data_IF_188570635830
#
_entry.id   IF_188570635830
#
_cell.length_a   1.000
_cell.length_b   1.000
_cell.length_c   1.000
_cell.angle_alpha   90.00
_cell.angle_beta   90.00
_cell.angle_gamma   90.00
#
_symmetry.space_group_name_H-M   'P 1'
#
loop_
_entity.id
_entity.type
_entity.pdbx_description
1 polymer ?
#
# COMPACT_ATOMS: atom_id res chain seq x y z
N UNK A 1 -18.60 12.29 4.54
CA UNK A 1 -18.49 11.98 3.55
C UNK A 1 -16.83 11.60 3.55
N UNK A 2 -16.24 10.67 2.33
CA UNK A 2 -15.19 10.47 2.77
C UNK A 2 -14.07 11.44 1.88
N UNK A 3 -12.92 11.57 2.31
CA UNK A 3 -11.64 12.49 2.12
C UNK A 3 -10.90 11.13 2.02
N UNK A 4 -9.73 11.16 1.45
CA UNK A 4 -8.67 10.21 0.64
C UNK A 4 -7.55 11.43 0.98
N UNK A 5 -6.18 11.02 1.63
CA UNK A 5 -4.88 11.67 1.31
C UNK A 5 -3.97 10.28 1.13
N UNK A 6 -2.86 11.20 0.74
CA UNK A 6 -1.83 10.34 0.18
C UNK A 6 -0.53 10.81 1.01
N UNK A 7 0.40 9.97 1.67
CA UNK A 7 0.91 10.43 2.56
C UNK A 7 2.67 10.04 2.41
N UNK A 8 3.57 10.37 1.53
CA UNK A 8 4.61 10.30 1.01
C UNK A 8 5.71 10.27 2.53
N UNK A 9 6.19 9.01 2.61
CA UNK A 9 7.69 8.79 3.76
C UNK A 9 8.88 9.25 3.43
N UNK A 10 9.05 8.92 1.69
CA UNK A 10 10.10 9.08 1.07
C UNK A 10 10.64 8.61 0.07
N UNK A 11 11.99 8.72 -0.43
CA UNK A 11 11.87 8.39 -1.60
C UNK A 11 13.34 7.81 -1.92
N UNK A 12 12.91 7.03 -3.44
CA UNK A 12 14.28 6.49 -3.38
C UNK A 12 14.69 6.05 -4.83
N UNK A 13 15.91 6.49 -5.28
CA UNK A 13 16.64 5.77 -6.23
C UNK A 13 17.17 4.64 -6.39
N UNK A 14 16.21 3.97 -7.71
CA UNK A 14 16.39 2.55 -8.11
C UNK A 14 16.65 2.14 -9.63
N UNK A 15 17.18 1.36 -10.02
CA UNK A 15 17.16 0.66 -11.23
C UNK A 15 15.99 0.56 -11.56
N UNK A 16 15.67 0.82 -12.77
CA UNK A 16 14.32 1.20 -13.52
C UNK A 16 13.50 -0.89 -13.51
N UNK A 17 14.76 -1.29 -13.80
CA UNK A 17 14.43 -2.86 -14.45
C UNK A 17 13.92 -3.57 -13.05
N UNK A 18 14.22 -2.90 -11.17
CA UNK A 18 13.66 -3.75 -10.58
C UNK A 18 12.08 -3.04 -10.28
N UNK A 19 11.68 -2.72 -11.30
CA UNK A 19 10.05 -2.36 -11.22
C UNK A 19 9.38 -2.58 -12.26
N UNK A 20 10.09 -2.72 -13.23
CA UNK A 20 8.95 -2.51 -14.43
C UNK A 20 9.66 -4.41 -15.05
N UNK A 21 8.68 -5.49 -15.06
CA UNK A 21 8.90 -6.84 -15.46
C UNK A 21 10.01 -6.85 -16.76
N UNK A 22 10.81 -7.25 -16.98
CA UNK A 22 11.85 -7.37 -18.51
C UNK A 22 12.37 -6.32 -18.91
N UNK A 23 12.16 -4.96 -18.55
CA UNK A 23 12.93 -4.12 -18.21
C UNK A 23 14.61 -3.95 -18.55
N UNK A 24 15.05 -3.84 -20.11
CA UNK A 24 16.06 -3.57 -20.07
C UNK A 24 17.36 -2.28 -20.02
N UNK A 25 16.34 -1.50 -19.89
CA UNK A 25 17.32 -0.05 -19.31
C UNK A 25 17.97 0.04 -18.24
N UNK A 26 18.81 0.45 -18.12
CA UNK A 26 20.21 1.05 -17.42
C UNK A 26 19.80 1.78 -16.48
N UNK A 27 18.87 2.57 -16.79
CA UNK A 27 18.97 3.99 -16.31
C UNK A 27 18.00 3.63 -14.54
N UNK A 28 18.03 4.93 -13.66
CA UNK A 28 17.14 4.80 -12.43
C UNK A 28 15.80 5.46 -12.66
N UNK A 29 15.09 4.85 -12.25
CA UNK A 29 14.22 5.55 -11.45
C UNK A 29 13.76 5.90 -9.87
N UNK A 30 13.22 6.99 -9.70
CA UNK A 30 12.54 7.35 -8.76
C UNK A 30 11.47 6.56 -8.06
N UNK A 31 11.50 6.36 -6.93
CA UNK A 31 9.61 5.37 -6.59
C UNK A 31 9.89 6.19 -4.80
N UNK A 32 8.86 6.63 -4.64
CA UNK A 32 7.92 7.25 -3.68
C UNK A 32 7.34 5.98 -2.76
N UNK A 33 7.62 5.97 -1.19
CA UNK A 33 6.78 5.25 -0.29
C UNK A 33 5.52 6.32 0.26
N UNK A 34 4.43 5.23 -0.27
CA UNK A 34 3.06 6.07 0.59
C UNK A 34 2.83 5.15 1.51
N UNK A 35 1.64 5.60 2.21
CA UNK A 35 0.36 5.03 2.96
C UNK A 35 -0.50 6.06 3.00
N UNK A 36 -1.83 5.82 3.44
CA UNK A 36 -3.05 6.47 2.82
C UNK A 36 -3.81 6.52 4.24
N UNK A 37 -4.20 7.62 3.89
CA UNK A 37 -5.68 7.84 5.63
C UNK A 37 -6.73 8.17 4.18
N UNK A 38 -7.97 7.76 4.96
CA UNK A 38 -8.91 8.06 4.58
C UNK A 38 -9.98 8.76 5.76
N UNK A 39 -10.28 9.43 5.53
CA UNK A 39 -11.13 10.23 6.68
C UNK A 39 -12.66 9.98 6.63
N UNK A 40 -12.96 9.33 7.43
CA UNK A 40 -14.10 8.58 7.09
C UNK A 40 -15.71 8.74 8.48
N UNK A 41 -17.09 9.40 8.04
CA UNK A 41 -17.75 9.58 9.09
C UNK A 41 -17.06 8.54 10.62
N UNK A 42 -17.35 7.49 10.36
CA UNK A 42 -16.78 6.41 11.66
C UNK A 42 -15.50 6.75 11.91
N UNK A 43 -14.72 7.48 11.96
CA UNK A 43 -13.24 7.80 12.20
C UNK A 43 -12.06 7.81 10.99
N UNK A 44 -11.03 7.66 10.92
CA UNK A 44 -10.25 7.51 10.47
C UNK A 44 -9.19 6.50 9.93
N UNK A 45 -9.51 5.73 8.70
CA UNK A 45 -8.92 4.20 8.25
C UNK A 45 -7.91 4.87 7.54
N UNK A 46 -6.64 3.63 8.39
CA UNK A 46 -5.28 3.78 7.56
C UNK A 46 -5.35 2.62 6.87
N UNK A 47 -4.46 2.75 5.26
CA UNK A 47 -4.22 2.20 4.18
C UNK A 47 -2.47 2.04 4.41
N UNK A 48 -2.29 0.71 5.07
CA UNK A 48 -0.73 0.08 4.97
C UNK A 48 0.12 1.03 6.59
N UNK A 49 1.50 0.28 7.03
CA UNK A 49 1.64 0.86 8.25
C UNK A 49 2.71 1.74 7.36
N UNK A 50 3.41 1.70 6.69
CA UNK A 50 4.92 1.92 6.08
C UNK A 50 6.25 1.73 7.28
N UNK A 51 6.88 2.25 6.90
CA UNK A 51 8.19 2.00 7.79
C UNK A 51 9.08 3.00 9.11
N UNK A 52 9.57 2.61 9.53
CA UNK A 52 9.99 4.05 10.57
C UNK A 52 11.38 4.26 10.09
N UNK A 53 12.46 5.43 10.80
CA UNK A 53 13.25 5.65 10.86
C UNK A 53 14.90 5.14 10.69
N UNK A 54 14.55 3.87 11.01
CA UNK A 54 15.59 2.70 11.22
C UNK A 54 15.62 2.11 9.59
N UNK A 55 14.29 1.40 9.51
CA UNK A 55 13.88 0.72 7.96
C UNK A 55 14.59 1.97 6.79
N UNK A 56 13.99 2.48 7.08
CA UNK A 56 14.60 3.85 6.04
C UNK A 56 15.80 4.04 5.73
N UNK A 57 16.39 4.13 7.30
CA UNK A 57 18.21 3.98 6.68
C UNK A 57 18.68 2.94 6.22
N UNK A 58 18.58 1.82 6.90
CA UNK A 58 18.63 0.33 6.03
C UNK A 58 18.58 0.22 4.75
N UNK A 59 17.11 0.73 4.12
CA UNK A 59 16.78 0.49 2.75
C UNK A 59 17.51 1.83 1.94
N UNK A 60 18.23 2.86 2.10
CA UNK A 60 18.92 4.02 1.67
C UNK A 60 17.54 5.00 1.45
N UNK A 61 16.12 5.30 2.23
CA UNK A 61 15.60 5.66 1.85
C UNK A 61 15.99 7.57 2.15
N UNK A 62 15.81 8.39 1.36
CA UNK A 62 15.84 9.94 0.93
C UNK A 62 14.92 10.57 1.58
N UNK A 63 15.11 11.92 1.71
CA UNK A 63 13.74 13.00 2.06
C UNK A 63 12.88 12.04 3.24
N UNK A 64 13.21 10.97 3.90
CA UNK A 64 12.43 10.50 4.92
C UNK A 64 11.75 11.94 5.78
N UNK A 65 10.51 11.92 6.07
CA UNK A 65 9.59 11.96 7.05
C UNK A 65 8.74 11.55 7.77
N UNK A 66 8.94 11.92 9.05
CA UNK A 66 8.00 11.27 10.27
C UNK A 66 6.43 10.71 9.81
N UNK A 67 6.60 9.59 10.28
CA UNK A 67 4.80 9.03 10.22
C UNK A 67 3.93 10.05 11.14
N UNK A 68 3.84 10.27 11.75
CA UNK A 68 3.08 10.47 12.85
C UNK A 68 3.04 12.46 12.71
N UNK A 69 3.77 13.26 11.61
CA UNK A 69 3.92 14.39 11.59
C UNK A 69 3.08 14.65 10.15
N UNK A 70 3.31 13.52 9.04
CA UNK A 70 1.77 12.71 8.15
C UNK A 70 0.57 12.91 7.93
N UNK A 71 0.58 12.12 9.42
CA UNK A 71 -0.83 11.59 10.18
C UNK A 71 -1.13 13.00 11.06
N UNK A 72 -0.68 13.86 11.43
CA UNK A 72 -0.94 15.12 12.11
C UNK A 72 -1.17 16.32 10.95
N UNK A 73 -0.95 16.21 9.91
CA UNK A 73 -1.35 17.62 9.03
C UNK A 73 -2.73 16.89 8.16
N UNK A 74 -3.05 15.89 8.71
CA UNK A 74 -4.40 15.41 8.03
C UNK A 74 -5.42 15.38 8.94
N UNK A 75 -4.48 15.76 10.36
CA UNK A 75 -5.93 15.92 11.35
C UNK A 75 -5.77 14.86 12.49
N UNK A 76 -5.04 13.67 12.36
CA UNK A 76 -5.50 12.78 12.72
C UNK A 76 -3.98 12.05 13.66
N UNK A 77 -4.47 11.41 14.89
CA UNK A 77 -3.02 10.88 15.57
C UNK A 77 -3.02 9.41 15.18
N UNK A 78 -2.02 8.92 15.34
CA UNK A 78 -1.95 7.36 15.38
C UNK A 78 -3.05 6.36 16.54
N UNK A 79 -3.23 6.77 17.66
CA UNK A 79 -4.24 6.78 18.94
C UNK A 79 -5.67 6.63 18.05
N UNK A 80 -5.93 7.69 17.45
CA UNK A 80 -7.01 7.94 16.47
C UNK A 80 -7.82 6.72 15.65
N UNK A 81 -6.59 5.66 15.22
CA UNK A 81 -6.81 5.01 14.45
C UNK A 81 -7.34 3.22 14.75
N UNK A 82 -8.58 3.04 14.43
CA UNK A 82 -8.75 1.82 14.92
C UNK A 82 -9.21 1.41 13.69
N UNK A 83 -8.92 1.34 12.86
CA UNK A 83 -8.64 0.19 11.84
C UNK A 83 -7.60 0.61 10.69
N UNK A 84 -6.91 -0.38 10.58
CA UNK A 84 -5.59 -0.33 9.30
C UNK A 84 -5.67 -1.69 8.67
N UNK A 85 -5.92 -1.29 6.89
CA UNK A 85 -6.16 -2.21 5.93
C UNK A 85 -4.29 -2.11 5.25
N UNK A 86 -4.57 -3.75 5.55
CA UNK A 86 -2.84 -3.91 5.44
C UNK A 86 -3.00 -4.64 3.58
N UNK A 87 -2.42 -3.44 3.06
CA UNK A 87 -2.53 -4.06 1.81
C UNK A 87 -2.02 -5.41 1.08
N UNK A 88 -0.80 -5.50 1.68
CA UNK A 88 0.24 -6.50 1.46
C UNK A 88 1.36 -6.64 2.53
N UNK A 89 2.28 -7.95 2.80
CA UNK A 89 3.34 -7.66 3.87
C UNK A 89 4.37 -7.36 3.67
N UNK A 90 4.93 -6.38 2.61
CA UNK A 90 6.09 -5.84 2.29
C UNK A 90 6.71 -4.93 3.05
N UNK A 91 8.19 -4.57 3.45
CA UNK A 91 8.44 -3.82 4.39
C UNK A 91 7.98 -2.58 4.47
N UNK A 92 7.41 -1.89 3.21
CA UNK A 92 6.98 -0.64 2.98
C UNK A 92 5.26 -0.92 3.35
N UNK A 93 5.04 -1.62 3.16
CA UNK A 93 3.42 -1.50 3.68
C UNK A 93 3.05 -2.05 5.22
N UNK A 94 3.74 -3.19 5.66
CA UNK A 94 3.98 -3.52 6.64
C UNK A 94 4.77 -3.35 8.55
N UNK A 95 6.02 -2.90 8.12
CA UNK A 95 7.38 -2.72 8.90
C UNK A 95 6.71 -1.80 10.23
N UNK A 96 6.14 -0.52 9.84
CA UNK A 96 5.50 0.20 10.70
C UNK A 96 3.88 -0.01 11.68
N UNK A 97 4.12 -1.48 11.81
CA UNK A 97 2.38 -1.71 12.50
C UNK A 97 2.39 -1.42 13.54
N UNK A 98 3.63 -0.95 14.58
CA UNK A 98 3.19 -0.82 15.85
C UNK A 98 3.16 0.20 16.47
N UNK A 99 3.15 1.60 15.14
CA UNK A 99 2.93 2.96 15.45
C UNK A 99 1.10 2.97 15.81
N UNK A 100 0.60 2.06 15.50
CA UNK A 100 -0.96 2.44 15.75
C UNK A 100 -1.53 1.57 16.91
N UNK A 101 -1.36 2.10 18.20
CA UNK A 101 -1.76 0.84 19.28
C UNK A 101 -3.26 0.09 19.90
N UNK A 102 -4.13 1.27 19.13
CA UNK A 102 -5.60 0.94 19.24
C UNK A 102 -6.13 0.30 17.84
N UNK A 103 -5.28 0.19 16.95
CA UNK A 103 -5.74 -0.29 15.43
C UNK A 103 -6.01 -2.02 15.74
N UNK A 104 -7.27 -2.72 14.98
CA UNK A 104 -7.24 -3.64 14.45
C UNK A 104 -7.06 -3.83 12.96
N UNK A 105 -5.84 -4.54 12.71
CA UNK A 105 -5.25 -4.97 11.05
C UNK A 105 -5.89 -5.99 10.50
N UNK A 106 -6.47 -5.25 8.94
CA UNK A 106 -7.13 -6.22 8.63
C UNK A 106 -6.60 -6.76 7.01
N UNK A 107 -6.03 -8.32 7.40
CA UNK A 107 -5.07 -8.77 6.28
C UNK A 107 -6.18 -9.68 5.57
N UNK A 108 -5.91 -10.06 4.33
CA UNK A 108 -6.00 -11.63 3.47
C UNK A 108 -5.40 -13.01 4.10
N UNK A 109 -6.18 -13.99 4.59
CA UNK A 109 -5.89 -15.04 4.49
C UNK A 109 -4.80 -15.46 3.55
N UNK A 110 -4.48 -15.31 2.48
CA UNK A 110 -3.19 -15.95 1.31
C UNK A 110 -2.10 -15.41 1.59
N UNK A 111 -2.11 -14.15 2.16
CA UNK A 111 -0.86 -12.73 2.21
C UNK A 111 -0.56 -13.63 3.84
N UNK A 112 -0.86 -14.16 4.83
CA UNK A 112 -0.51 -14.24 6.19
C UNK A 112 0.21 -15.76 5.80
N UNK A 113 -0.52 -17.08 5.16
CA UNK A 113 -0.40 -17.96 4.68
C UNK A 113 1.26 -18.23 3.91
N UNK A 114 0.91 -17.18 2.96
CA UNK A 114 2.45 -16.75 2.10
C UNK A 114 3.39 -16.66 3.25
N UNK A 115 3.04 -15.66 4.06
CA UNK A 115 4.34 -14.99 4.85
C UNK A 115 4.87 -16.04 6.34
N UNK A 116 3.98 -17.03 6.67
CA UNK A 116 3.90 -17.77 7.09
C UNK A 116 4.48 -19.15 6.98
N UNK A 117 4.89 -19.30 5.19
CA UNK A 117 5.27 -20.44 4.72
C UNK A 117 6.45 -19.89 3.73
N UNK A 118 6.15 -19.85 2.45
CA UNK A 118 7.36 -19.36 1.36
C UNK A 118 7.60 -18.18 1.26
N UNK A 119 6.71 -17.43 1.67
CA UNK A 119 7.62 -15.89 1.61
C UNK A 119 8.65 -16.02 2.64
N UNK A 120 8.49 -16.02 4.00
CA UNK A 120 9.37 -16.08 4.74
C UNK A 120 10.76 -17.61 4.50
N UNK A 121 10.59 -18.27 3.66
CA UNK A 121 11.50 -19.81 3.51
C UNK A 121 12.12 -19.25 2.49
N UNK A 122 11.97 -18.56 1.07
CA UNK A 122 12.91 -18.30 0.29
C UNK A 122 13.57 -16.91 0.41
N UNK A 123 14.80 -16.92 0.11
CA UNK A 123 15.10 -15.22 -0.05
C UNK A 123 14.74 -14.70 -0.88
N UNK A 124 14.48 -15.33 -1.97
CA UNK A 124 13.99 -14.17 -3.24
C UNK A 124 12.48 -13.32 -3.17
N UNK A 125 12.08 -14.04 -1.73
CA UNK A 125 10.48 -13.36 -1.63
C UNK A 125 11.24 -12.89 0.25
N UNK A 126 11.60 -13.25 1.09
CA UNK A 126 12.33 -12.57 2.00
C UNK A 126 12.79 -11.19 2.11
N UNK A 127 13.89 -11.17 0.97
CA UNK A 127 14.49 -9.75 0.89
C UNK A 127 13.52 -8.75 0.65
N UNK A 128 11.94 -8.65 0.20
CA UNK A 128 10.87 -7.79 0.11
C UNK A 128 9.97 -7.56 1.54
N UNK A 129 10.50 -8.20 2.63
CA UNK A 129 10.34 -8.12 3.69
C UNK A 129 10.73 -7.57 4.66
N UNK A 130 10.23 -7.11 6.20
CA UNK A 130 10.87 -6.89 7.10
C UNK A 130 10.98 -8.43 8.13
N UNK A 131 11.35 -9.18 8.53
CA UNK A 131 11.03 -10.26 9.15
C UNK A 131 10.50 -10.02 10.59
N UNK A 132 11.26 -9.46 11.08
CA UNK A 132 10.54 -9.06 12.54
C UNK A 132 9.12 -8.57 12.90
N UNK A 133 8.72 -7.92 11.57
CA UNK A 133 7.75 -7.32 11.73
C UNK A 133 6.60 -8.68 10.91
N UNK A 134 6.90 -9.74 10.48
CA UNK A 134 6.59 -10.88 10.20
C UNK A 134 6.46 -11.90 11.16
N UNK A 135 7.76 -11.67 11.87
CA UNK A 135 6.93 -12.61 13.16
C UNK A 135 6.26 -11.93 14.32
N UNK A 136 5.70 -10.72 14.09
CA UNK A 136 4.45 -10.02 15.15
C UNK A 136 3.20 -10.53 14.67
N UNK A 137 3.17 -11.24 13.08
CA UNK A 137 1.97 -11.51 13.05
C UNK A 137 0.82 -12.53 14.23
N UNK A 138 1.80 -13.70 14.31
CA UNK A 138 1.32 -14.57 15.28
C UNK A 138 0.83 -13.81 16.75
N UNK A 139 1.49 -12.87 17.28
CA UNK A 139 1.24 -12.54 18.78
C UNK A 139 -0.27 -11.75 18.24
N UNK A 140 -0.28 -11.21 16.81
CA UNK A 140 -1.08 -10.21 17.12
C UNK A 140 -2.48 -11.01 16.19
N UNK A 141 -2.24 -12.17 15.85
CA UNK A 141 -3.70 -12.96 15.79
C UNK A 141 -3.76 -13.39 17.18
N UNK A 142 -3.47 -13.93 17.77
CA UNK A 142 -3.48 -14.24 19.03
C UNK A 142 -4.17 -13.74 19.63
N UNK A 143 -3.70 -12.37 19.82
CA UNK A 143 -4.48 -11.07 20.53
C UNK A 143 -5.90 -10.68 20.06
N UNK A 144 -5.98 -10.98 18.78
CA UNK A 144 -7.42 -11.08 17.78
C UNK A 144 -7.33 -9.70 16.93
N UNK A 145 -6.06 -8.69 17.50
CA UNK A 145 -5.88 -7.51 16.91
C UNK A 145 -5.46 -7.78 15.30
N UNK A 146 -5.10 -8.75 14.67
CA UNK A 146 -5.76 -9.45 13.35
C UNK A 146 -6.71 -9.69 13.20
N UNK A 147 -7.35 -9.60 11.80
CA UNK A 147 -8.73 -9.65 11.76
C UNK A 147 -8.20 -10.38 10.16
N UNK A 148 -7.84 -11.77 10.08
CA UNK A 148 -8.21 -12.73 8.78
C UNK A 148 -9.25 -12.31 8.19
N UNK A 149 -9.28 -11.56 7.16
CA UNK A 149 -10.18 -11.89 5.43
C UNK A 149 -10.15 -12.64 4.32
N UNK A 150 -11.11 -12.98 4.15
CA UNK A 150 -10.85 -13.63 2.43
C UNK A 150 -11.68 -13.24 1.34
N UNK A 151 -11.44 -13.22 0.41
CA UNK A 151 -11.98 -12.33 -0.91
C UNK A 151 -11.98 -11.05 -0.35
N UNK A 152 -13.05 -10.10 -1.49
CA UNK A 152 -13.49 -9.09 -1.38
C UNK A 152 -14.54 -8.87 -0.27
N UNK A 153 -14.36 -8.05 0.52
CA UNK A 153 -14.98 -7.52 1.69
C UNK A 153 -15.34 -6.29 1.59
N UNK A 154 -16.56 -5.40 2.63
CA UNK A 154 -17.30 -4.28 2.26
C UNK A 154 -16.11 -4.20 4.21
N UNK A 155 -15.79 -2.61 3.92
CA UNK A 155 -15.01 -2.15 5.41
C UNK A 155 -16.01 -1.18 5.63
N UNK A 156 -16.67 -0.25 5.05
CA UNK A 156 -17.22 0.44 5.47
C UNK A 156 -18.91 1.32 4.61
N UNK A 157 -19.50 1.80 4.59
CA UNK A 157 -20.36 2.72 3.92
C UNK A 157 -19.26 3.44 2.97
N UNK A 158 -19.22 2.90 1.62
CA UNK A 158 -18.56 3.34 0.34
C UNK A 158 -17.27 3.24 0.79
N UNK A 159 -16.73 1.94 1.00
CA UNK A 159 -15.55 1.50 1.52
C UNK A 159 -15.03 0.03 0.96
N UNK A 160 -14.49 -0.36 0.07
CA UNK A 160 -14.16 -1.35 -0.44
C UNK A 160 -13.34 -1.86 -0.09
N UNK A 161 -12.54 -3.39 0.01
CA UNK A 161 -11.44 -3.89 -0.32
C UNK A 161 -11.35 -5.10 -1.36
N UNK A 162 -10.69 -5.51 -2.38
CA UNK A 162 -10.96 -6.57 -2.99
C UNK A 162 -9.79 -7.16 -3.02
N UNK A 163 -9.42 -8.52 -3.07
CA UNK A 163 -8.64 -9.17 -3.34
C UNK A 163 -8.10 -8.98 -4.87
N UNK A 164 -6.56 -8.52 -5.04
CA UNK A 164 -5.92 -8.21 -6.32
C UNK A 164 -4.79 -9.10 -6.39
N UNK A 165 -4.50 -10.61 -6.43
CA UNK A 165 -3.42 -11.31 -6.01
C UNK A 165 -2.48 -10.78 -7.27
N UNK A 166 -0.91 -11.12 -7.08
CA UNK A 166 -0.03 -11.38 -8.06
C UNK A 166 1.35 -10.92 -7.44
N UNK A 167 0.91 -9.86 -7.06
CA UNK A 167 2.32 -9.02 -6.61
C UNK A 167 2.75 -10.06 -5.52
N UNK A 168 2.00 -9.84 -4.52
CA UNK A 168 1.81 -11.10 -3.65
C UNK A 168 0.74 -12.27 -3.43
N UNK A 169 0.34 -12.89 -3.08
CA UNK A 169 -1.08 -14.30 -3.15
C UNK A 169 -2.13 -13.04 -2.39
N UNK A 170 -2.07 -12.25 -1.75
CA UNK A 170 -2.97 -11.95 -1.05
C UNK A 170 -3.06 -10.40 -1.30
N UNK A 171 -1.98 -9.68 -1.76
CA UNK A 171 -2.43 -8.49 -2.33
C UNK A 171 -3.97 -7.98 -2.19
N UNK A 172 -4.05 -6.87 -1.42
CA UNK A 172 -5.69 -6.22 -2.13
C UNK A 172 -5.80 -4.94 -2.02
N UNK A 173 -6.81 -4.16 -2.97
CA UNK A 173 -7.07 -2.88 -3.12
C UNK A 173 -8.00 -2.50 -2.27
N UNK A 174 -7.93 -0.70 -2.35
CA UNK A 174 -9.27 -0.10 -1.47
C UNK A 174 -10.02 1.05 -2.34
N UNK A 175 -11.33 0.67 -2.88
CA UNK A 175 -12.17 1.51 -2.92
C UNK A 175 -12.60 2.60 -1.94
N UNK A 176 -12.72 3.81 -2.58
CA UNK A 176 -13.18 5.24 -1.46
C UNK A 176 -14.33 5.77 -2.46
N UNK A 177 -15.53 5.63 -1.96
CA UNK A 177 -16.56 6.74 -2.67
C UNK A 177 -16.13 7.97 -2.07
N UNK A 178 -16.08 8.97 -2.57
CA UNK A 178 -15.78 10.75 -2.50
C UNK A 178 -16.63 11.41 -3.10
N UNK A 179 -16.74 12.40 -2.56
CA UNK A 179 -17.96 13.53 -3.46
C UNK A 179 -17.51 13.98 -5.06
N UNK A 180 -16.42 13.55 -5.24
CA UNK A 180 -15.40 13.77 -6.64
C UNK A 180 -15.36 12.38 -7.75
N UNK A 181 -15.86 11.33 -7.24
CA UNK A 181 -15.63 10.12 -7.42
C UNK A 181 -14.96 9.23 -6.98
N UNK A 182 -14.94 7.71 -7.38
CA UNK A 182 -14.65 6.66 -6.36
C UNK A 182 -12.89 6.35 -6.94
N UNK A 183 -12.24 6.98 -5.88
CA UNK A 183 -10.98 6.62 -5.70
C UNK A 183 -10.38 4.89 -5.47
N UNK A 184 -10.02 4.52 -6.37
CA UNK A 184 -8.85 3.61 -6.17
C UNK A 184 -7.66 3.61 -5.65
N UNK A 185 -7.27 2.81 -4.87
CA UNK A 185 -5.65 2.64 -4.26
C UNK A 185 -5.72 1.13 -4.90
N UNK A 186 -4.85 1.96 -6.31
CA UNK A 186 -4.65 -0.29 -6.25
C UNK A 186 -2.78 -0.42 -6.22
N UNK A 187 -2.35 0.67 -4.92
CA UNK A 187 -1.21 0.00 -4.47
C UNK A 187 -0.09 -0.64 -5.74
N UNK A 188 -0.16 -1.95 -5.06
CA UNK A 188 1.01 -2.95 -5.43
C UNK A 188 0.84 -3.45 -7.15
N UNK A 189 -0.65 -3.23 -7.07
CA UNK A 189 -0.86 -3.81 -8.85
C UNK A 189 -0.04 -3.47 -9.62
N UNK A 190 0.03 -2.19 -9.42
CA UNK A 190 1.30 -1.51 -10.14
C UNK A 190 2.03 -0.99 -9.31
N UNK A 191 3.60 0.07 -9.82
CA UNK A 191 4.09 0.59 -8.90
C UNK A 191 3.63 2.21 -10.15
N UNK A 192 3.92 2.19 -11.14
CA UNK A 192 3.55 3.58 -11.93
C UNK A 192 2.48 3.60 -12.81
N UNK A 193 2.42 4.46 -12.67
CA UNK A 193 0.84 4.88 -14.32
C UNK A 193 1.37 4.02 -15.49
N UNK A 194 3.13 4.44 -15.97
CA UNK A 194 3.36 3.79 -16.78
C UNK A 194 3.34 2.18 -17.17
N UNK A 195 3.80 1.27 -16.05
CA UNK A 195 3.03 0.25 -15.56
C UNK A 195 1.43 -0.59 -15.96
N UNK A 196 0.90 0.13 -15.92
CA UNK A 196 -0.59 0.17 -16.22
C UNK A 196 -0.83 0.80 -17.68
N UNK A 197 0.19 1.63 -18.13
CA UNK A 197 -0.51 2.70 -19.55
C UNK A 197 0.08 0.98 -20.37
N UNK A 198 1.71 0.78 -20.09
CA UNK A 198 2.01 -0.29 -21.14
C UNK A 198 1.99 -1.54 -20.89
N UNK A 199 0.67 -1.65 -20.02
CA UNK A 199 -0.09 -3.43 -19.34
C UNK A 199 1.56 -4.24 -19.36
N UNK A 200 2.31 -3.67 -18.69
CA UNK A 200 3.47 -4.13 -17.83
C UNK A 200 3.44 -4.54 -16.71
N UNK A 201 3.38 -5.74 -16.07
CA UNK A 201 3.71 -6.05 -14.80
C UNK A 201 4.63 -5.23 -14.09
N UNK A 202 4.50 -5.39 -13.06
CA UNK A 202 6.17 -5.24 -11.79
C UNK A 202 7.07 -6.28 -11.74
N UNK A 203 8.50 -6.09 -11.47
CA UNK A 203 9.01 -7.37 -11.68
C UNK A 203 9.10 -7.76 -10.22
N UNK A 204 8.75 -7.28 -9.04
CA UNK A 204 8.40 -8.07 -8.26
C UNK A 204 7.39 -8.94 -7.87
N UNK A 205 6.85 -10.22 -8.37
CA UNK A 205 6.03 -10.38 -8.42
C UNK A 205 6.34 -11.89 -8.90
N UNK A 206 5.16 -12.61 -7.53
CA UNK A 206 5.14 -14.02 -7.13
C UNK A 206 4.05 -14.94 -7.96
N UNK A 207 3.28 -14.31 -8.54
CA UNK A 207 2.56 -14.98 -9.76
C UNK A 207 2.03 -13.93 -10.47
N UNK A 208 2.75 -14.57 -11.54
CA UNK A 208 2.72 -13.46 -13.19
C UNK A 208 0.96 -13.60 -13.73
N UNK A 209 0.63 -15.00 -13.44
CA UNK A 209 -0.98 -14.92 -14.32
C UNK A 209 -1.95 -14.14 -13.69
N UNK A 210 -1.48 -14.13 -12.24
CA UNK A 210 -2.25 -13.53 -10.99
C UNK A 210 -2.46 -11.89 -11.30
N UNK A 211 -1.17 -11.63 -11.48
CA UNK A 211 -0.55 -9.84 -11.37
C UNK A 211 -1.43 -9.35 -13.07
N UNK A 212 -1.04 -10.04 -14.15
CA UNK A 212 -1.86 -9.77 -15.37
C UNK A 212 -3.11 -9.91 -15.07
N UNK A 213 -4.26 -10.29 -14.20
CA UNK A 213 -5.63 -10.12 -14.04
C UNK A 213 -5.85 -9.02 -13.33
N UNK A 214 -4.90 -9.03 -12.14
CA UNK A 214 -4.88 -8.18 -11.39
C UNK A 214 -5.16 -6.50 -11.74
N UNK A 215 -4.12 -6.40 -12.84
CA UNK A 215 -3.91 -5.05 -13.50
C UNK A 215 -5.38 -5.12 -14.37
N UNK A 216 -5.73 -5.79 -15.10
CA UNK A 216 -6.65 -6.02 -16.22
C UNK A 216 -8.22 -5.33 -15.07
N UNK A 217 -8.67 -6.11 -13.90
CA UNK A 217 -9.43 -6.00 -12.85
C UNK A 217 -9.15 -4.48 -12.68
N UNK A 218 -8.18 -3.70 -12.21
CA UNK A 218 -8.15 -2.25 -11.80
C UNK A 218 -8.44 -1.15 -13.25
N UNK A 219 -7.66 -1.64 -13.83
CA UNK A 219 -8.13 -1.01 -15.75
C UNK A 219 -9.70 -0.38 -15.39
N UNK A 220 -10.30 -1.57 -15.31
CA UNK A 220 -12.05 -2.36 -15.46
C UNK A 220 -12.70 -1.58 -14.21
N UNK A 221 -12.14 -1.25 -12.88
CA UNK A 221 -12.37 -0.42 -11.61
C UNK A 221 -12.26 0.85 -11.86
N UNK A 222 -11.63 1.40 -12.18
CA UNK A 222 -10.76 2.46 -12.56
C UNK A 222 -11.28 3.05 -13.66
N UNK A 223 -11.82 2.67 -14.57
CA UNK A 223 -12.41 3.16 -16.78
C UNK A 223 -13.45 4.27 -15.98
N UNK A 224 -14.31 4.62 -15.00
CA UNK A 224 -15.12 5.81 -14.50
C UNK A 224 -14.27 7.04 -14.13
N UNK A 225 -13.05 6.58 -13.15
CA UNK A 225 -12.29 7.77 -12.83
C UNK A 225 -10.81 7.34 -12.85
N UNK A 226 -10.40 7.42 -14.36
CA UNK A 226 -9.45 7.17 -14.51
C UNK A 226 -7.98 7.78 -13.57
N UNK A 227 -8.00 9.26 -13.09
CA UNK A 227 -7.37 10.04 -13.00
C UNK A 227 -7.44 9.83 -11.26
N UNK A 228 -8.04 9.17 -10.76
CA UNK A 228 -8.54 8.75 -9.36
C UNK A 228 -8.10 7.08 -8.70
N UNK A 229 -7.13 6.56 -9.97
CA UNK A 229 -6.21 5.77 -9.70
C UNK A 229 -4.88 5.69 -9.25
N UNK A 230 -4.78 5.35 -7.92
CA UNK A 230 -3.55 5.66 -7.00
C UNK A 230 -2.48 4.05 -7.21
N UNK A 231 -1.62 4.31 -7.67
CA UNK A 231 -0.27 3.31 -8.02
C UNK A 231 0.43 3.58 -6.55
N UNK A 232 1.46 2.31 -6.46
CA UNK A 232 2.09 2.41 -5.03
C UNK A 232 2.96 3.28 -5.14
N UNK A 233 4.08 3.50 -6.16
CA UNK A 233 5.50 4.22 -6.05
C UNK A 233 5.59 4.71 -7.25
N UNK A 234 4.61 5.57 -8.03
CA UNK A 234 4.38 6.62 -8.85
C UNK A 234 4.91 8.02 -7.69
N UNK A 235 5.88 8.88 -8.52
CA UNK A 235 6.20 9.94 -7.71
C UNK A 235 5.43 11.04 -8.28
N UNK A 236 4.76 10.82 -9.86
CA UNK A 236 3.46 11.75 -10.01
C UNK A 236 2.30 11.53 -9.25
N UNK A 237 2.00 10.94 -8.18
CA UNK A 237 1.10 10.88 -7.55
C UNK A 237 1.10 12.15 -7.03
N UNK A 238 1.87 12.14 -5.64
CA UNK A 238 2.28 13.85 -4.99
C UNK A 238 2.00 15.15 -5.85
N UNK A 239 2.61 15.36 -7.51
CA UNK A 239 2.04 16.10 -8.20
C UNK A 239 0.83 16.30 -8.71
N UNK A 240 -0.10 15.09 -9.02
CA UNK A 240 -1.16 15.40 -9.25
C UNK A 240 -2.56 16.27 -9.02
N UNK A 241 -1.89 15.63 -7.33
CA UNK A 241 -3.14 16.46 -6.38
C UNK A 241 -2.51 17.40 -5.48
N UNK A 242 -3.47 18.20 -5.34
CA UNK A 242 -3.13 19.48 -3.83
C UNK A 242 -2.72 18.83 -2.91
N UNK A 243 -1.26 19.51 -2.76
CA UNK A 243 -0.57 19.18 -1.45
C UNK A 243 -1.20 20.09 -0.63
N UNK A 244 -1.36 19.48 0.65
CA UNK A 244 -2.33 20.58 1.89
C UNK A 244 -0.81 20.15 3.14
N UNK A 245 0.17 19.79 3.06
CA UNK A 245 1.52 19.97 3.91
C UNK A 245 2.41 19.10 2.97
N UNK A 246 3.90 19.36 3.51
CA UNK A 246 4.94 18.84 3.23
C UNK A 246 4.67 17.35 2.85
N UNK A 247 4.76 16.65 1.93
CA UNK A 247 4.66 14.73 1.61
C UNK A 247 3.30 14.63 2.04
N UNK A 248 2.34 15.64 2.03
CA UNK A 248 0.37 15.29 1.48
C UNK A 248 -0.35 15.56 1.24
N UNK A 249 -0.78 15.03 0.21
CA UNK A 249 -1.61 15.68 -0.84
C UNK A 249 -3.14 15.00 -0.47
N UNK A 250 -3.91 15.48 -1.02
CA UNK A 250 -5.49 15.49 -0.84
C UNK A 250 -5.91 15.07 -2.09
N UNK A 251 -6.33 13.65 -2.57
CA UNK A 251 -7.14 13.60 -3.68
C UNK A 251 -8.20 13.63 -3.95
N UNK A 252 -9.43 13.31 -3.02
CA UNK A 252 -10.58 14.12 -2.45
C UNK A 252 -11.22 14.22 -1.55
#
# INVERSE_FOLDING_TARGET
>A
MNRVFVLCVGEKSVGRSQFFFRDASIENCVIAFYFWVIVAEQGPIVVDCSFGPEEAAQRSVTRYRERRELLAACGVTPEDVQSVFVTHLHYDHWAGYAMFPNATYFVQEREIAFWQGPGRAFPIFASSANLAAIDALEPLLRSGRIKVVNSDWAVAAGIQARLMPGHTPGLQTVTVDTPTGTVLIANDVFHFYENLAQRRPVQVTVNMLEAVQSMDAVEKLGAVNPELVLPGHDPLVMRRFPEVAPGVVRVA
#
